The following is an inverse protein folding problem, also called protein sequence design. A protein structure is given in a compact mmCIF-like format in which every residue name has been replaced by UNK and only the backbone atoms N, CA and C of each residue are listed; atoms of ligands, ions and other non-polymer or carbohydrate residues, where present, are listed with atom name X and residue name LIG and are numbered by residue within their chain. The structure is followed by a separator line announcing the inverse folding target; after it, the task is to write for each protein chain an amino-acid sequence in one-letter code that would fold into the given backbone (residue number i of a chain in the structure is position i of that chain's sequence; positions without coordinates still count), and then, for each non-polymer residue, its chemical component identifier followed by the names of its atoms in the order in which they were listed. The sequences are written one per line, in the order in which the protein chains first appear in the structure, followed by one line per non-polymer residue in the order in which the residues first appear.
data_IF_384992003949
#
_entry.id   IF_384992003949
#
_cell.length_a   1.000
_cell.length_b   1.000
_cell.length_c   1.000
_cell.angle_alpha   90.00
_cell.angle_beta   90.00
_cell.angle_gamma   90.00
#
_symmetry.space_group_name_H-M   'P 1'
#
loop_
_entity.id
_entity.type
_entity.pdbx_description
1 polymer ?
#
# COMPACT_ATOMS: atom_id res chain seq x y z
N UNK A 1 2.45 -9.48 -12.25
CA UNK A 1 0.70 -9.85 -12.48
C UNK A 1 0.45 -10.35 -10.84
N UNK A 2 -0.18 -9.34 -9.96
CA UNK A 2 -0.54 -9.49 -8.78
C UNK A 2 -2.07 -9.75 -8.72
N UNK A 3 -2.66 -10.85 -8.14
CA UNK A 3 -4.30 -11.63 -8.47
C UNK A 3 -4.32 -11.47 -6.85
N UNK A 4 -5.44 -10.68 -6.77
CA UNK A 4 -6.26 -10.24 -5.53
C UNK A 4 -7.08 -11.53 -4.95
N UNK A 5 -6.73 -11.71 -3.85
CA UNK A 5 -7.30 -12.45 -2.74
C UNK A 5 -8.04 -11.85 -1.57
N UNK A 6 -9.06 -11.36 -1.60
CA UNK A 6 -9.97 -10.85 -0.34
C UNK A 6 -10.98 -11.73 1.00
N UNK A 7 -9.90 -12.37 1.76
CA UNK A 7 -10.43 -12.83 2.70
C UNK A 7 -9.88 -11.71 4.24
N UNK A 8 -10.87 -11.48 5.20
CA UNK A 8 -10.64 -10.80 6.05
C UNK A 8 -9.66 -10.19 6.90
N UNK A 9 -9.81 -8.78 6.20
CA UNK A 9 -8.69 -7.72 6.79
C UNK A 9 -7.14 -7.55 6.32
N UNK A 10 -6.80 -8.43 5.26
CA UNK A 10 -5.63 -9.20 5.08
C UNK A 10 -5.27 -9.23 3.51
N UNK A 11 -4.38 -8.72 2.59
CA UNK A 11 -4.23 -8.65 1.15
C UNK A 11 -2.73 -9.34 1.06
N UNK A 12 -2.83 -10.68 0.55
CA UNK A 12 -1.77 -11.43 0.46
C UNK A 12 -1.30 -10.57 -1.20
N UNK A 13 -0.17 -10.77 -0.85
CA UNK A 13 0.66 -11.03 -2.59
C UNK A 13 1.95 -11.69 -2.55
N UNK A 14 1.98 -12.45 -3.24
CA UNK A 14 3.24 -13.38 -3.13
C UNK A 14 3.61 -13.37 -4.66
N UNK A 15 5.48 -13.42 -4.82
CA UNK A 15 6.17 -13.81 -5.40
C UNK A 15 6.77 -15.12 -5.36
N UNK A 16 7.18 -15.54 -3.98
CA UNK A 16 8.08 -16.58 -4.01
C UNK A 16 7.42 -17.69 -3.03
N UNK A 17 6.07 -17.66 -2.38
CA UNK A 17 5.40 -18.42 -1.39
C UNK A 17 5.44 -17.91 -0.05
N UNK A 18 6.18 -16.93 0.39
CA UNK A 18 5.86 -15.90 1.17
C UNK A 18 4.70 -15.02 1.45
N UNK A 19 3.89 -14.43 2.44
CA UNK A 19 2.62 -13.47 2.54
C UNK A 19 2.86 -12.12 3.02
N UNK A 20 2.33 -11.41 2.30
CA UNK A 20 2.36 -10.36 2.45
C UNK A 20 1.18 -10.09 3.23
N UNK A 21 1.17 -9.49 4.97
CA UNK A 21 0.18 -9.06 5.69
C UNK A 21 0.30 -7.45 6.17
N UNK A 22 -1.30 -7.06 5.95
CA UNK A 22 -1.43 -5.44 6.24
C UNK A 22 -1.55 -5.95 7.62
N UNK A 23 -0.44 -4.83 8.32
CA UNK A 23 -0.35 -5.20 9.89
C UNK A 23 -1.20 -4.64 10.43
N UNK A 24 -1.95 -3.62 9.42
CA UNK A 24 -3.06 -2.82 10.33
C UNK A 24 -3.68 -1.84 8.86
N UNK A 25 -4.93 -2.10 8.96
CA UNK A 25 -5.79 -1.49 7.79
C UNK A 25 -6.56 -0.42 8.53
N UNK A 26 -6.89 0.88 8.14
CA UNK A 26 -6.96 1.97 9.03
C UNK A 26 -8.46 1.45 8.36
N UNK A 27 -9.81 1.80 9.48
CA UNK A 27 -11.36 1.64 9.08
C UNK A 27 -11.35 2.86 8.07
N UNK A 28 -11.84 3.30 7.10
CA UNK A 28 -11.70 3.80 5.76
C UNK A 28 -12.71 5.71 6.16
N UNK A 29 -12.46 5.95 7.37
CA UNK A 29 -12.26 7.25 8.09
C UNK A 29 -11.09 7.77 8.82
N UNK A 30 -10.00 6.95 8.63
CA UNK A 30 -8.61 7.01 8.67
C UNK A 30 -8.13 8.04 7.79
N UNK A 31 -8.27 7.77 6.30
CA UNK A 31 -7.53 7.81 5.64
C UNK A 31 -6.30 9.24 5.66
N UNK A 32 -6.86 10.00 5.91
CA UNK A 32 -6.18 11.57 5.75
C UNK A 32 -5.20 11.30 6.97
N UNK A 33 -5.68 10.91 8.27
CA UNK A 33 -4.49 10.45 9.09
C UNK A 33 -3.27 9.32 8.97
N UNK A 34 -3.82 8.43 7.86
CA UNK A 34 -2.74 7.34 7.35
C UNK A 34 -1.61 8.25 6.51
N UNK A 35 -2.43 9.44 5.69
CA UNK A 35 -1.48 10.18 4.40
C UNK A 35 -0.76 10.92 5.80
N UNK A 36 -1.57 11.73 6.16
CA UNK A 36 -0.61 12.57 7.48
C UNK A 36 1.11 11.93 7.85
N UNK A 37 0.86 10.56 8.08
CA UNK A 37 1.70 9.88 8.93
C UNK A 37 2.62 8.86 8.02
N UNK A 38 2.67 8.97 6.72
CA UNK A 38 3.35 8.00 5.26
C UNK A 38 4.91 8.25 6.03
N UNK A 39 5.33 7.16 5.53
CA UNK A 39 6.72 7.20 5.68
C UNK A 39 7.41 6.24 4.72
N UNK A 40 8.60 6.28 4.11
CA UNK A 40 9.13 5.86 3.20
C UNK A 40 9.21 4.18 3.62
N UNK A 41 7.89 3.60 3.35
CA UNK A 41 7.70 2.00 3.54
C UNK A 41 6.53 1.79 2.32
N UNK A 42 5.98 0.39 2.25
CA UNK A 42 5.06 -0.33 2.07
C UNK A 42 3.61 0.16 2.17
N UNK A 43 2.59 0.41 1.70
CA UNK A 43 1.52 0.64 1.88
C UNK A 43 0.12 0.48 1.05
N UNK A 44 -0.87 -0.57 1.54
CA UNK A 44 -1.80 -0.45 0.70
C UNK A 44 -2.61 1.05 0.11
N UNK A 45 -3.03 0.96 -0.55
CA UNK A 45 -3.51 1.98 -1.55
C UNK A 45 -4.65 2.04 -2.03
N UNK A 46 -6.09 2.68 -2.40
CA UNK A 46 -7.22 2.86 -3.29
C UNK A 46 -6.20 3.94 -4.16
N UNK A 47 -6.29 3.67 -5.46
CA UNK A 47 -5.81 4.48 -6.47
C UNK A 47 -6.70 4.42 -7.51
N UNK A 48 -7.73 5.22 -7.73
CA UNK A 48 -8.47 5.09 -8.95
C UNK A 48 -9.68 4.29 -8.80
N UNK A 49 -10.03 3.76 -7.56
CA UNK A 49 -10.85 2.18 -7.25
C UNK A 49 -10.13 0.91 -7.16
N UNK A 50 -8.66 1.48 -7.85
CA UNK A 50 -7.95 -0.07 -7.37
C UNK A 50 -6.72 0.03 -5.99
N UNK A 51 -7.38 -1.40 -6.06
CA UNK A 51 -6.36 -1.82 -4.60
C UNK A 51 -4.49 -1.81 -4.96
N UNK A 52 -3.73 -1.06 -5.12
CA UNK A 52 -2.24 -1.26 -4.91
C UNK A 52 -2.34 -1.73 -3.68
N UNK A 53 -0.61 -2.38 -3.97
CA UNK A 53 0.69 -2.17 -3.16
C UNK A 53 1.80 -1.41 -3.63
N UNK A 54 2.15 -0.23 -3.09
CA UNK A 54 3.34 0.93 -3.45
C UNK A 54 4.19 0.99 -2.12
N UNK A 55 5.66 1.11 -2.61
CA UNK A 55 6.03 2.05 -1.83
C UNK A 55 5.70 3.23 -1.98
N UNK A 56 5.50 4.39 -0.58
CA UNK A 56 5.17 5.65 -0.69
C UNK A 56 6.16 6.29 0.08
N UNK A 57 6.31 7.47 -0.75
CA UNK A 57 7.38 8.37 0.09
C UNK A 57 7.00 10.10 0.27
N UNK A 58 7.08 10.85 0.71
CA UNK A 58 6.33 12.54 1.03
C UNK A 58 7.28 12.68 0.18
N UNK A 59 6.49 14.06 -0.66
CA UNK A 59 7.73 14.56 -1.40
C UNK A 59 7.63 16.50 -0.80
N UNK A 60 6.47 16.58 0.30
CA UNK A 60 6.25 17.41 0.93
C UNK A 60 4.73 18.13 0.08
N UNK A 61 4.94 19.51 0.71
CA UNK A 61 3.55 19.82 0.10
C UNK A 61 2.06 19.29 -0.31
N UNK A 62 1.65 18.36 0.20
CA UNK A 62 0.81 17.45 0.48
C UNK A 62 0.71 16.48 -0.72
N UNK A 63 2.27 16.11 -1.40
CA UNK A 63 2.35 15.26 -2.12
C UNK A 63 2.97 13.59 -1.52
N UNK A 64 2.39 12.66 -2.38
CA UNK A 64 3.41 11.51 -2.50
C UNK A 64 3.86 11.08 -3.53
N UNK A 65 4.93 10.16 -3.58
CA UNK A 65 5.30 9.41 -4.41
C UNK A 65 5.02 8.01 -4.40
N UNK A 66 4.90 7.20 -5.37
CA UNK A 66 4.17 5.47 -5.28
C UNK A 66 5.34 5.21 -6.26
N UNK A 67 5.98 4.30 -5.68
CA UNK A 67 6.73 3.61 -6.38
C UNK A 67 6.90 2.26 -6.21
N UNK A 68 6.79 1.48 -7.68
CA UNK A 68 6.70 -0.03 -7.73
C UNK A 68 8.44 -0.77 -7.41
N UNK A 69 8.09 -1.82 -6.93
CA UNK A 69 8.85 -2.50 -6.86
C UNK A 69 9.57 -3.20 -7.95
N UNK A 70 8.59 -3.50 -9.01
CA UNK A 70 9.29 -3.42 -10.17
C UNK A 70 9.76 -2.30 -11.27
N UNK A 71 10.68 -2.82 -11.22
CA UNK A 71 11.68 -1.59 -12.29
C UNK A 71 11.43 -1.34 -13.44
N UNK A 72 10.28 -1.91 -13.99
CA UNK A 72 9.76 -1.31 -15.37
C UNK A 72 8.46 -0.19 -15.17
N UNK A 73 8.59 -0.19 -14.29
CA UNK A 73 6.97 1.06 -13.73
C UNK A 73 7.62 1.77 -12.85
N UNK A 74 7.66 3.01 -13.67
CA UNK A 74 8.39 4.62 -13.46
C UNK A 74 7.59 4.86 -12.18
N UNK A 75 7.82 5.98 -10.79
CA UNK A 75 7.09 6.13 -9.74
C UNK A 75 6.23 7.14 -10.56
N UNK A 76 5.06 6.84 -9.89
CA UNK A 76 4.05 8.50 -10.44
C UNK A 76 3.87 8.87 -8.93
N UNK A 77 4.13 10.70 -9.23
CA UNK A 77 3.63 11.49 -8.20
C UNK A 77 1.70 11.63 -7.93
N UNK A 78 1.24 11.81 -6.80
CA UNK A 78 0.05 12.11 -6.45
C UNK A 78 -0.28 12.94 -5.72
N UNK A 79 -1.37 13.73 -5.71
CA UNK A 79 -1.98 14.42 -4.32
C UNK A 79 -2.19 13.87 -3.13
N UNK A 80 -1.99 13.97 -1.93
CA UNK A 80 -2.13 13.27 -1.06
C UNK A 80 -4.38 12.96 -0.73
N UNK A 81 -4.61 13.73 -1.49
CA UNK A 81 -6.23 13.36 -1.48
C UNK A 81 -6.44 12.69 -2.75
N UNK A 82 -5.98 12.29 -3.68
CA UNK A 82 -5.74 11.30 -4.83
C UNK A 82 -5.65 10.07 -4.94
N UNK A 83 -5.36 9.30 -3.46
CA UNK A 83 -4.27 8.12 -3.27
C UNK A 83 -5.45 8.28 -1.48
N UNK A 84 -6.08 6.92 -1.91
CA UNK A 84 -6.63 6.50 -0.40
C UNK A 84 -5.65 5.62 0.57
N UNK A 85 -5.32 6.13 1.92
CA UNK A 85 -3.95 5.16 2.43
C UNK A 85 -5.13 4.33 3.50
N UNK A 86 -5.00 3.00 2.65
CA UNK A 86 -5.32 1.74 3.96
C UNK A 86 -4.70 1.52 5.20
N UNK A 87 -3.41 1.36 4.81
CA UNK A 87 -2.48 0.89 5.98
C UNK A 87 -1.26 0.37 5.39
N UNK A 88 -0.30 0.62 6.57
CA UNK A 88 0.52 -0.05 6.29
C UNK A 88 1.04 -1.63 6.26
N UNK A 89 1.57 -1.76 5.00
CA UNK A 89 2.03 -3.33 4.70
C UNK A 89 3.27 -3.48 5.44
N UNK A 90 3.30 -5.04 6.31
CA UNK A 90 4.61 -5.15 6.90
C UNK A 90 4.83 -6.92 5.78
N UNK A 91 5.76 -7.30 5.94
CA UNK A 91 6.10 -8.74 5.80
C UNK A 91 5.99 -9.38 6.60
N UNK A 92 5.09 -10.53 7.18
CA UNK A 92 5.10 -11.49 7.96
C UNK A 92 5.82 -12.63 7.50
N UNK A 93 7.03 -13.27 8.12
CA UNK A 93 7.47 -14.22 7.65
C UNK A 93 6.78 -15.70 7.82
N UNK A 94 5.46 -15.62 8.23
CA UNK A 94 4.83 -17.00 7.88
C UNK A 94 4.11 -17.09 6.49
N UNK A 95 4.30 -18.20 6.45
CA UNK A 95 3.60 -18.83 5.12
C UNK A 95 1.75 -18.69 5.69
N UNK A 96 0.66 -18.06 5.27
CA UNK A 96 -0.36 -18.83 5.74
C UNK A 96 -0.99 -19.77 4.73
N UNK A 97 -1.39 -20.70 5.57
CA UNK A 97 -1.66 -21.72 4.95
C UNK A 97 -3.24 -21.63 5.08
#
# INVERSE_FOLDING_TARGET
MVRQWEEAGSVGISRDGGCLTVSKIGSGRDARRWAARVRDSVYALRLDDDLVVKRVQRLGGGRLRLVSEHPAYPPIEVGAGEAEVLGRVVWSGVRVR
#
